data_IF_527280538177
#
_entry.id   IF_527280538177
#
_cell.length_a   1.000
_cell.length_b   1.000
_cell.length_c   1.000
_cell.angle_alpha   90.00
_cell.angle_beta   90.00
_cell.angle_gamma   90.00
#
_symmetry.space_group_name_H-M   'P 1'
#
loop_
_entity.id
_entity.type
_entity.pdbx_description
1 polymer ?
#
# COMPACT_ATOMS: atom_id res chain seq x y z
N UNK A 1 -15.31 -19.72 7.74
CA UNK A 1 -15.41 -18.46 9.09
C UNK A 1 -14.86 -17.91 9.94
N UNK A 2 -13.86 -16.94 9.32
CA UNK A 2 -13.04 -16.21 10.21
C UNK A 2 -13.94 -15.59 11.19
N UNK A 3 -13.72 -16.09 12.23
CA UNK A 3 -14.57 -15.05 13.55
C UNK A 3 -13.86 -13.94 13.87
N UNK A 4 -14.85 -12.91 14.23
CA UNK A 4 -14.35 -11.85 14.29
C UNK A 4 -13.21 -11.71 15.28
N UNK A 5 -12.94 -12.41 16.37
CA UNK A 5 -12.28 -12.47 17.80
C UNK A 5 -10.97 -13.39 17.50
N UNK A 6 -10.75 -14.60 16.76
CA UNK A 6 -10.18 -15.35 16.64
C UNK A 6 -8.66 -15.40 15.61
N UNK A 7 -8.28 -14.74 15.67
CA UNK A 7 -6.64 -14.24 15.21
C UNK A 7 -5.96 -15.66 15.15
N UNK A 8 -5.46 -16.01 14.34
CA UNK A 8 -4.77 -17.46 13.81
C UNK A 8 -3.66 -16.83 13.77
N UNK A 9 -2.70 -17.06 15.17
CA UNK A 9 -1.17 -17.27 15.51
C UNK A 9 -0.39 -17.24 14.67
N UNK A 10 -0.82 -18.77 13.70
CA UNK A 10 0.14 -19.54 12.87
C UNK A 10 0.64 -17.78 11.94
N UNK A 11 -0.85 -17.03 11.27
CA UNK A 11 -1.21 -16.27 10.23
C UNK A 11 0.20 -14.68 10.49
N UNK A 12 -0.45 -14.78 12.24
CA UNK A 12 0.12 -13.21 12.83
C UNK A 12 1.83 -13.22 12.34
N UNK A 13 2.48 -14.72 12.95
CA UNK A 13 3.96 -15.05 13.05
C UNK A 13 4.35 -14.87 11.29
N UNK A 14 3.71 -15.34 10.57
CA UNK A 14 3.78 -15.47 9.49
C UNK A 14 3.73 -14.21 8.29
N UNK A 15 3.25 -13.10 8.81
CA UNK A 15 3.51 -11.52 8.73
C UNK A 15 4.20 -10.73 9.07
N UNK A 16 4.40 -10.84 10.48
CA UNK A 16 5.54 -10.41 10.92
C UNK A 16 7.06 -10.63 10.85
N UNK A 17 8.42 -10.22 11.60
CA UNK A 17 9.31 -10.54 12.10
C UNK A 17 10.05 -9.93 13.30
N UNK A 18 10.94 -10.71 14.12
CA UNK A 18 11.34 -9.68 14.99
C UNK A 18 12.38 -8.56 14.36
N UNK A 19 12.62 -7.16 15.07
CA UNK A 19 13.75 -6.58 14.87
C UNK A 19 15.09 -6.71 14.57
N UNK A 20 15.79 -8.17 15.34
CA UNK A 20 16.87 -8.26 15.20
C UNK A 20 16.87 -8.85 14.10
N UNK A 21 16.13 -9.38 13.54
CA UNK A 21 15.86 -10.36 11.99
C UNK A 21 15.50 -9.14 10.53
N UNK A 22 14.98 -8.21 11.52
CA UNK A 22 15.05 -6.99 10.28
C UNK A 22 15.89 -6.02 9.92
N UNK A 23 16.79 -5.53 11.20
CA UNK A 23 17.62 -4.66 10.64
C UNK A 23 19.10 -5.12 10.19
N UNK A 24 18.97 -6.77 9.56
CA UNK A 24 19.88 -7.13 8.67
C UNK A 24 19.58 -6.85 7.16
N UNK A 25 18.19 -6.00 6.84
CA UNK A 25 17.69 -5.86 5.56
C UNK A 25 17.05 -4.88 5.25
N UNK A 26 17.71 -4.16 3.90
CA UNK A 26 17.46 -3.05 3.63
C UNK A 26 16.54 -2.51 3.51
N UNK A 27 15.36 -3.31 3.58
CA UNK A 27 13.83 -2.44 3.77
C UNK A 27 13.43 -2.24 4.81
N UNK A 28 14.50 -2.43 6.09
CA UNK A 28 13.42 -1.98 7.02
C UNK A 28 14.74 -1.15 7.29
N UNK A 29 15.29 -0.05 7.22
CA UNK A 29 16.11 0.53 7.65
C UNK A 29 15.59 2.04 7.67
N UNK A 30 14.53 2.79 7.59
CA UNK A 30 13.40 3.46 7.75
C UNK A 30 13.03 3.27 8.97
N UNK A 31 12.44 1.97 8.62
CA UNK A 31 11.27 1.58 10.10
C UNK A 31 12.49 1.48 11.28
N UNK A 32 13.66 0.97 11.44
CA UNK A 32 14.80 0.88 12.09
C UNK A 32 14.81 2.67 13.12
N UNK A 33 15.07 3.50 12.03
CA UNK A 33 15.29 4.82 12.42
C UNK A 33 14.42 4.80 13.12
N UNK A 34 13.00 5.15 13.45
CA UNK A 34 11.77 5.78 13.24
C UNK A 34 11.48 5.23 14.36
N UNK A 35 11.91 3.82 15.00
CA UNK A 35 11.02 2.65 15.84
C UNK A 35 11.09 3.31 17.10
N UNK A 36 10.72 3.44 17.99
CA UNK A 36 10.52 3.85 18.96
C UNK A 36 10.32 3.19 20.31
N UNK A 37 9.82 1.15 19.24
CA UNK A 37 9.65 0.22 20.45
C UNK A 37 8.05 -0.28 19.97
N UNK A 38 7.55 0.47 19.07
CA UNK A 38 6.44 0.30 18.67
C UNK A 38 6.16 -0.35 17.75
N UNK A 39 6.69 -0.03 16.73
CA UNK A 39 6.61 -0.64 15.45
C UNK A 39 6.63 -2.10 14.91
N UNK A 40 5.73 -2.52 13.79
CA UNK A 40 5.89 -4.00 13.26
C UNK A 40 6.80 -3.93 11.95
N UNK A 41 7.60 -5.05 12.09
CA UNK A 41 8.50 -5.11 11.24
C UNK A 41 7.54 -6.48 9.98
N UNK A 42 7.57 -5.96 9.07
CA UNK A 42 7.13 -6.95 8.34
C UNK A 42 8.20 -8.01 7.89
N UNK A 43 7.66 -9.45 7.26
CA UNK A 43 7.95 -10.32 6.80
C UNK A 43 8.66 -10.31 5.21
N UNK A 44 9.82 -11.37 4.73
CA UNK A 44 9.94 -11.27 3.24
C UNK A 44 8.59 -11.10 2.13
N UNK A 45 7.88 -12.23 2.79
CA UNK A 45 7.29 -12.80 1.88
C UNK A 45 5.80 -11.46 1.84
N UNK A 46 5.29 -10.99 3.05
CA UNK A 46 4.67 -9.67 2.69
C UNK A 46 4.92 -8.30 2.19
N UNK A 47 6.47 -7.94 2.58
CA UNK A 47 7.44 -6.76 1.78
C UNK A 47 7.30 -6.91 0.38
N UNK A 48 7.24 -8.34 -0.06
CA UNK A 48 7.53 -8.31 -1.25
C UNK A 48 5.87 -8.70 -2.28
N UNK A 49 5.03 -9.46 -1.39
CA UNK A 49 3.71 -9.00 -1.79
C UNK A 49 3.35 -7.55 -2.23
N UNK A 50 3.70 -6.80 -1.14
CA UNK A 50 3.25 -5.29 -0.76
C UNK A 50 4.36 -4.50 -2.35
N UNK A 51 5.31 -4.92 -2.45
CA UNK A 51 6.34 -4.35 -3.55
C UNK A 51 5.88 -4.48 -4.75
N UNK A 52 4.87 -6.17 -5.30
CA UNK A 52 4.18 -6.62 -6.07
C UNK A 52 3.14 -5.17 -6.30
N UNK A 53 2.31 -5.56 -5.68
CA UNK A 53 1.37 -4.55 -5.42
C UNK A 53 1.50 -3.30 -5.90
N UNK A 54 2.39 -2.52 -5.19
CA UNK A 54 3.07 -0.99 -5.72
C UNK A 54 3.50 -0.78 -7.10
N UNK A 55 4.32 -2.01 -7.23
CA UNK A 55 4.69 -1.49 -9.12
C UNK A 55 3.87 -1.77 -9.41
N UNK A 56 2.72 -2.70 -9.55
CA UNK A 56 1.55 -3.14 -10.67
C UNK A 56 0.58 -1.86 -10.48
N UNK A 57 0.60 -1.40 -9.52
CA UNK A 57 -0.52 0.01 -8.47
C UNK A 57 0.67 1.15 -9.98
N UNK A 58 1.55 1.28 -9.95
CA UNK A 58 2.38 2.39 -10.65
C UNK A 58 2.39 2.40 -12.14
N UNK A 59 2.45 0.97 -12.49
CA UNK A 59 2.32 0.67 -13.82
C UNK A 59 1.01 0.79 -14.06
N UNK A 60 0.21 0.30 -13.93
CA UNK A 60 -1.49 0.37 -14.22
C UNK A 60 -1.66 2.11 -14.47
N UNK A 61 -1.24 2.42 -13.64
CA UNK A 61 -2.00 4.43 -13.57
C UNK A 61 -0.73 5.13 -14.06
N UNK A 62 0.09 4.71 -14.43
CA UNK A 62 1.21 5.43 -15.44
C UNK A 62 0.69 5.94 -16.65
N UNK A 63 -0.25 4.65 -16.92
CA UNK A 63 -1.44 4.59 -18.43
C UNK A 63 -2.82 5.32 -18.28
N UNK A 64 -3.32 4.90 -17.24
CA UNK A 64 -4.58 5.09 -16.66
C UNK A 64 -4.65 6.26 -15.78
N UNK A 65 -5.73 7.02 -16.46
CA UNK A 65 -5.77 7.88 -15.31
C UNK A 65 -7.08 7.87 -14.34
N UNK A 66 -6.92 8.43 -13.24
CA UNK A 66 -7.70 8.49 -11.80
C UNK A 66 -9.70 8.69 -12.41
N UNK A 67 -10.25 7.83 -12.40
CA UNK A 67 -11.87 7.78 -12.72
C UNK A 67 -12.69 7.20 -11.23
N UNK A 68 -14.29 7.54 -11.54
CA UNK A 68 -15.09 6.83 -10.68
C UNK A 68 -14.92 5.14 -10.43
N UNK A 69 -14.35 4.12 -11.38
CA UNK A 69 -14.26 3.06 -11.50
C UNK A 69 -12.88 2.33 -11.62
N UNK A 70 -12.08 3.36 -11.66
CA UNK A 70 -10.76 3.03 -11.14
C UNK A 70 -10.08 1.23 -10.01
N UNK A 71 -10.85 1.75 -9.31
CA UNK A 71 -10.82 0.71 -7.63
C UNK A 71 -10.99 -1.02 -8.61
N UNK A 72 -12.13 -0.57 -9.34
CA UNK A 72 -13.18 -1.76 -9.83
C UNK A 72 -11.81 -2.43 -10.81
N UNK A 73 -11.90 -1.67 -11.93
CA UNK A 73 -10.85 -1.35 -13.37
C UNK A 73 -9.33 -2.55 -12.79
N UNK A 74 -8.64 -1.58 -12.16
CA UNK A 74 -7.25 -2.06 -11.35
C UNK A 74 -7.58 -3.48 -10.33
N UNK A 75 -8.13 -3.79 -9.88
CA UNK A 75 -8.79 -5.12 -9.57
C UNK A 75 -8.90 -6.61 -9.99
N UNK A 76 -9.61 -5.66 -11.65
CA UNK A 76 -9.95 -6.48 -12.80
C UNK A 76 -8.53 -6.90 -13.54
N UNK A 77 -8.01 -5.99 -13.55
CA UNK A 77 -6.55 -5.89 -13.87
C UNK A 77 -5.43 -7.24 -12.86
N UNK A 78 -5.48 -6.82 -11.99
CA UNK A 78 -4.63 -7.19 -10.23
C UNK A 78 -5.07 -9.01 -10.92
N UNK A 79 -6.45 -9.15 -10.97
CA UNK A 79 -6.62 -10.92 -10.90
C UNK A 79 -6.09 -11.36 -12.27
N UNK A 80 -5.33 -11.01 -12.97
CA UNK A 80 -4.79 -11.82 -14.15
C UNK A 80 -2.72 -11.66 -14.02
N UNK A 81 -2.88 -11.33 -12.79
CA UNK A 81 -1.33 -10.94 -11.88
C UNK A 81 -1.32 -12.21 -10.74
N UNK A 82 -0.02 -13.10 -11.30
CA UNK A 82 0.37 -13.66 -9.95
C UNK A 82 0.80 -13.06 -8.49
N UNK A 83 0.16 -13.36 -7.80
CA UNK A 83 0.92 -12.84 -6.46
C UNK A 83 1.12 -13.64 -5.54
N UNK A 84 2.23 -13.49 -4.64
CA UNK A 84 2.73 -14.29 -3.53
C UNK A 84 1.73 -14.33 -2.39
N UNK A 85 1.26 -14.97 -1.92
CA UNK A 85 0.52 -15.31 -1.12
C UNK A 85 1.04 -15.60 0.69
N UNK A 86 0.41 -15.03 1.58
CA UNK A 86 0.61 -14.88 2.55
C UNK A 86 -0.23 -15.52 3.61
N UNK A 87 0.31 -16.16 4.98
CA UNK A 87 -0.94 -16.69 6.06
C UNK A 87 -0.16 -18.18 5.62
N UNK A 88 -0.52 -19.08 6.85
CA UNK A 88 -0.53 -20.53 6.90
C UNK A 88 -1.59 -21.13 5.71
N UNK A 89 -1.04 -22.34 5.78
CA UNK A 89 -2.20 -23.13 4.57
C UNK A 89 -3.09 -23.37 4.44
N UNK A 90 -3.86 -22.88 5.58
CA UNK A 90 -5.55 -22.46 5.46
C UNK A 90 -6.07 -21.68 5.34
N UNK A 91 -5.16 -20.39 5.47
CA UNK A 91 -5.91 -19.10 5.61
C UNK A 91 -5.12 -18.49 4.49
N UNK A 92 -4.11 -18.51 4.19
CA UNK A 92 -3.50 -17.94 2.63
C UNK A 92 -4.00 -17.68 1.58
N UNK A 93 -4.83 -17.91 0.56
CA UNK A 93 -5.95 -17.17 -0.40
C UNK A 93 -6.28 -16.26 0.63
N UNK A 94 -7.20 -16.44 1.70
CA UNK A 94 -8.36 -15.31 2.69
C UNK A 94 -7.23 -14.21 3.11
N UNK A 95 -6.31 -14.41 3.93
CA UNK A 95 -5.23 -13.52 4.10
C UNK A 95 -5.34 -12.64 3.07
N UNK A 96 -4.66 -13.35 1.97
CA UNK A 96 -3.65 -12.28 0.85
C UNK A 96 -5.39 -11.76 0.15
N UNK A 97 -6.09 -12.04 0.32
CA UNK A 97 -7.26 -10.81 -0.22
C UNK A 97 -7.45 -9.89 0.85
N UNK A 98 -7.34 -10.23 1.34
CA UNK A 98 -7.71 -9.11 2.73
C UNK A 98 -6.68 -8.16 2.90
N UNK A 99 -5.17 -8.67 2.73
CA UNK A 99 -4.55 -7.28 2.38
C UNK A 99 -4.04 -6.82 1.29
N UNK A 100 -4.64 -7.69 -0.27
CA UNK A 100 -4.65 -6.70 -1.50
C UNK A 100 -5.88 -5.45 -1.53
N UNK A 101 -7.10 -5.89 -0.75
CA UNK A 101 -7.85 -5.40 -0.48
C UNK A 101 -7.97 -3.96 0.38
N UNK A 102 -7.23 -4.31 1.40
CA UNK A 102 -6.47 -3.04 2.23
C UNK A 102 -5.83 -2.15 1.41
N UNK A 103 -4.68 -2.72 0.82
CA UNK A 103 -3.94 -2.22 0.02
C UNK A 103 -4.12 -1.15 -0.74
N UNK A 104 -5.28 -1.61 -1.99
CA UNK A 104 -6.16 -1.13 -2.74
C UNK A 104 -6.55 -0.13 -2.35
N UNK A 105 -7.64 0.03 -1.38
CA UNK A 105 -8.05 1.32 -0.21
C UNK A 105 -7.66 2.42 -0.14
N UNK A 106 -6.26 2.02 0.90
CA UNK A 106 -5.09 2.62 1.34
C UNK A 106 -4.28 3.71 0.32
N UNK A 107 -4.01 2.63 -1.08
CA UNK A 107 -2.95 3.55 -1.94
C UNK A 107 -4.44 4.40 -2.14
N UNK A 108 -4.79 4.15 -2.73
CA UNK A 108 -6.33 5.01 -3.42
C UNK A 108 -6.65 6.23 -2.81
N UNK A 109 -6.56 5.98 -1.62
CA UNK A 109 -6.99 6.99 -0.42
C UNK A 109 -5.73 8.05 -0.71
N UNK A 110 -4.30 7.21 -0.45
CA UNK A 110 -3.34 8.74 -0.37
C UNK A 110 -3.04 8.85 -1.81
N UNK A 111 -2.90 8.38 -3.33
CA UNK A 111 -3.01 8.90 -3.97
C UNK A 111 -3.78 10.11 -4.54
N UNK A 112 -5.24 9.73 -4.07
CA UNK A 112 -6.68 10.61 -4.44
C UNK A 112 -5.72 12.13 -3.64
N UNK A 113 -5.77 11.83 -2.32
CA UNK A 113 -5.16 12.95 -1.10
C UNK A 113 -3.65 13.66 -2.01
N UNK A 114 -2.97 13.41 -2.34
CA UNK A 114 -1.75 14.02 -3.01
C UNK A 114 -2.40 14.54 -4.63
N UNK A 115 -3.20 13.99 -5.21
CA UNK A 115 -3.45 14.57 -6.54
C UNK A 115 -4.39 16.14 -6.04
N UNK A 116 -5.63 15.57 -5.11
CA UNK A 116 -5.73 17.12 -4.52
C UNK A 116 -4.93 18.15 -3.83
N UNK A 117 -4.35 17.42 -3.08
CA UNK A 117 -2.82 18.60 -2.92
C UNK A 117 -2.31 19.41 -3.79
N UNK A 118 -1.78 18.67 -4.71
CA UNK A 118 -1.40 19.00 -6.47
C UNK A 118 -2.66 20.44 -6.93
N UNK A 119 -3.37 19.98 -7.09
CA UNK A 119 -4.68 20.85 -7.41
C UNK A 119 -4.71 22.06 -6.61
N UNK A 120 -4.58 21.93 -5.14
CA UNK A 120 -4.72 23.13 -4.23
C UNK A 120 -3.73 24.17 -4.67
N UNK A 121 -2.17 23.51 -4.27
CA UNK A 121 -0.92 23.99 -5.12
C UNK A 121 -1.26 24.86 -6.21
N UNK A 122 -1.51 24.18 -7.18
CA UNK A 122 -1.78 24.76 -9.07
C UNK A 122 -2.66 26.00 -8.20
N UNK A 123 -3.57 25.79 -8.35
CA UNK A 123 -4.57 27.37 -8.06
C UNK A 123 -4.22 28.41 -7.15
N UNK A 124 -3.11 27.86 -5.93
CA UNK A 124 -2.53 29.34 -5.37
C UNK A 124 -1.53 29.69 -6.20
N UNK A 125 -1.08 29.05 -6.98
CA UNK A 125 0.21 29.78 -8.09
C UNK A 125 0.05 30.77 -8.73
N UNK A 126 -1.42 29.76 -9.30
CA UNK A 126 -2.30 30.86 -10.59
C UNK A 126 -2.96 31.93 -9.91
N UNK A 127 -3.03 32.50 -8.73
CA UNK A 127 -3.86 33.33 -8.39
C UNK A 127 -2.69 34.73 -7.75
N UNK A 128 -1.37 34.01 -7.78
CA UNK A 128 -0.15 34.42 -7.60
C UNK A 128 0.16 34.99 -8.88
N UNK A 129 0.72 34.47 -9.75
CA UNK A 129 0.55 34.88 -11.26
C UNK A 129 -0.09 35.82 -11.83
N UNK A 130 -1.58 35.63 -11.32
CA UNK A 130 -2.80 37.02 -11.69
C UNK A 130 -2.05 38.06 -11.05
N UNK A 131 -1.99 37.99 -9.62
CA UNK A 131 -1.75 38.97 -8.91
C UNK A 131 -0.35 40.17 -9.28
N UNK A 132 0.35 39.57 -9.97
CA UNK A 132 1.34 39.67 -10.68
C UNK A 132 1.43 40.55 -11.20
N UNK A 133 0.47 40.59 -12.22
CA UNK A 133 -0.07 41.24 -13.48
C UNK A 133 -0.80 42.22 -14.16
N UNK A 134 -1.49 42.67 -12.09
CA UNK A 134 -2.29 44.07 -12.30
C UNK A 134 -1.03 44.71 -11.29
N UNK A 135 -0.08 44.51 -11.10
CA UNK A 135 1.12 45.90 -10.55
C UNK A 135 1.79 46.41 -12.60
#
# INVERSE_FOLDING_TARGET
NFNKNSSCNECISTLATKKSGAIVKPNSELVCEFDEGGLLYPCDNLAKLVKTLEDTFTFYFSAEKLHSFSIHDFMQFLAGIKLDRVGCEIHSKELTAKVVQFFQLTRMHFWTKSLNKDRSVQRERQKHLKLRRVK
#
